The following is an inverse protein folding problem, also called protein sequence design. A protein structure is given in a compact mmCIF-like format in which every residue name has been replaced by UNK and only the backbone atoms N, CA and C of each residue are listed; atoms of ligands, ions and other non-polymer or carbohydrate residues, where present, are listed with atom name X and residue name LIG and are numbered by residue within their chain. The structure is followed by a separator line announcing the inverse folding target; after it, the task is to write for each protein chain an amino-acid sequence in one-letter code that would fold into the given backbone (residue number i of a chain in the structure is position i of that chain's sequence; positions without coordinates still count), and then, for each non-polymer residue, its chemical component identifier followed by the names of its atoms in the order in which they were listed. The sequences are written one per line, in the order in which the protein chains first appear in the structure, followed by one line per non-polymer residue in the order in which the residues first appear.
data_IF_102264910756
#
_entry.id   IF_102264910756
#
_cell.length_a   1.000
_cell.length_b   1.000
_cell.length_c   1.000
_cell.angle_alpha   90.00
_cell.angle_beta   90.00
_cell.angle_gamma   90.00
#
_symmetry.space_group_name_H-M   'P 1'
#
loop_
_entity.id
_entity.type
_entity.pdbx_description
1 polymer ?
#
# COMPACT_ATOMS: atom_id res chain seq x y z
N UNK A 1 17.80 1.82 -2.40
CA UNK A 1 17.18 3.09 -2.88
C UNK A 1 16.09 2.85 -3.31
N UNK A 2 14.66 2.34 -2.71
CA UNK A 2 13.48 1.95 -3.55
C UNK A 2 12.74 3.30 -3.44
N UNK A 3 12.28 3.46 -4.83
CA UNK A 3 11.89 5.09 -4.48
C UNK A 3 9.99 4.75 -4.10
N UNK A 4 9.10 3.64 -4.42
CA UNK A 4 7.93 3.35 -4.21
C UNK A 4 8.07 1.69 -3.92
N UNK A 5 6.97 1.13 -3.18
CA UNK A 5 6.58 0.01 -3.60
C UNK A 5 4.52 -0.18 -3.81
N UNK A 6 4.72 -1.40 -4.51
CA UNK A 6 3.47 -1.19 -4.92
C UNK A 6 2.91 -2.92 -4.95
N UNK A 7 1.70 -2.82 -3.95
CA UNK A 7 1.05 -3.95 -3.23
C UNK A 7 -0.10 -4.26 -4.05
N UNK A 8 -0.58 -5.31 -4.30
CA UNK A 8 -1.80 -5.67 -4.90
C UNK A 8 -2.39 -7.15 -4.34
N UNK A 9 -3.59 -6.91 -4.21
CA UNK A 9 -4.16 -8.22 -3.63
C UNK A 9 -4.04 -9.78 -4.59
N UNK A 10 -4.06 -8.91 -6.26
CA UNK A 10 -4.10 -9.98 -7.27
C UNK A 10 -2.62 -9.84 -8.15
N UNK A 11 -1.79 -9.31 -6.97
CA UNK A 11 -0.24 -9.68 -8.35
C UNK A 11 0.65 -9.86 -7.22
N UNK A 12 1.90 -10.44 -7.66
CA UNK A 12 2.96 -10.11 -7.25
C UNK A 12 3.52 -8.78 -6.59
N UNK A 13 4.15 -8.08 -4.95
CA UNK A 13 4.87 -7.23 -5.10
C UNK A 13 5.63 -7.07 -5.79
N UNK A 14 5.92 -5.36 -6.25
CA UNK A 14 6.75 -4.75 -7.34
C UNK A 14 6.98 -3.49 -6.24
N UNK A 15 8.33 -2.97 -6.92
CA UNK A 15 8.76 -2.19 -6.53
C UNK A 15 9.63 -0.99 -7.35
N UNK A 16 9.80 0.32 -7.14
CA UNK A 16 10.49 0.90 -8.38
C UNK A 16 11.72 1.42 -7.61
N UNK A 17 12.34 1.33 -8.49
CA UNK A 17 13.98 1.19 -7.94
C UNK A 17 14.50 2.58 -9.39
N UNK A 18 15.38 3.02 -9.27
CA UNK A 18 15.61 4.29 -10.28
C UNK A 18 14.72 4.88 -11.18
N UNK A 19 13.58 4.63 -11.03
CA UNK A 19 12.32 4.60 -11.85
C UNK A 19 12.01 3.37 -12.75
N UNK A 20 12.59 2.25 -12.49
CA UNK A 20 12.14 1.37 -13.31
C UNK A 20 10.83 0.53 -12.33
N UNK A 21 10.29 -0.52 -12.74
CA UNK A 21 8.84 -0.83 -11.99
C UNK A 21 9.55 -2.36 -12.16
N UNK A 22 9.76 -3.42 -11.35
CA UNK A 22 10.58 -4.44 -10.67
C UNK A 22 10.13 -5.15 -10.14
N UNK A 23 9.61 -6.39 -9.96
CA UNK A 23 8.95 -7.59 -8.95
C UNK A 23 9.98 -7.46 -8.03
N UNK A 24 9.60 -7.37 -6.91
CA UNK A 24 10.09 -7.17 -5.45
C UNK A 24 10.20 -8.91 -4.88
N UNK A 25 11.84 -8.87 -4.45
CA UNK A 25 12.15 -9.90 -4.40
C UNK A 25 11.64 -10.73 -2.94
N UNK A 26 10.05 -10.42 -2.63
CA UNK A 26 9.30 -10.96 -1.58
C UNK A 26 8.15 -11.61 -2.04
N UNK A 27 7.68 -12.30 -1.63
CA UNK A 27 6.25 -12.37 -1.60
C UNK A 27 5.10 -11.49 -1.22
N UNK A 28 4.29 -10.76 -1.50
CA UNK A 28 3.05 -9.71 -1.16
C UNK A 28 2.26 -10.00 0.07
N UNK A 29 2.74 -8.86 0.86
CA UNK A 29 1.67 -9.26 1.96
C UNK A 29 0.64 -8.99 1.99
N UNK A 30 -0.91 -9.51 2.74
CA UNK A 30 -2.31 -9.61 2.63
C UNK A 30 -2.27 -8.01 2.36
N UNK A 31 -2.70 -7.11 1.65
CA UNK A 31 -3.54 -5.64 1.60
C UNK A 31 -4.18 -5.37 2.28
N UNK A 32 -5.39 -6.32 2.73
CA UNK A 32 -6.10 -5.87 3.48
C UNK A 32 -5.76 -6.44 4.99
N UNK A 33 -5.11 -7.00 4.91
CA UNK A 33 -4.60 -6.82 6.66
C UNK A 33 -3.80 -5.57 6.82
N UNK A 34 -2.86 -5.40 5.98
CA UNK A 34 -1.91 -4.69 6.45
C UNK A 34 -2.83 -2.87 6.57
N UNK A 35 -3.65 -2.77 5.68
CA UNK A 35 -4.41 -1.54 5.65
C UNK A 35 -5.61 -1.53 7.24
N UNK A 36 -5.84 -2.75 7.38
CA UNK A 36 -6.55 -2.97 8.80
C UNK A 36 -6.05 -2.24 10.20
N UNK A 37 -4.05 -2.93 10.00
CA UNK A 37 -3.42 -2.46 10.83
C UNK A 37 -3.21 -1.06 10.78
N UNK A 38 -2.73 -0.30 9.67
CA UNK A 38 -2.41 1.06 9.41
C UNK A 38 -3.38 1.93 9.42
N UNK A 39 -4.36 1.54 9.21
CA UNK A 39 -5.33 2.65 9.29
C UNK A 39 -6.85 2.48 10.29
N UNK A 40 -7.48 3.55 10.97
CA UNK A 40 -8.36 3.93 11.99
C UNK A 40 -9.40 3.43 11.63
N UNK A 41 -10.78 3.66 12.57
CA UNK A 41 -11.72 3.10 11.73
C UNK A 41 -12.45 4.00 11.21
N UNK A 42 -12.29 5.14 11.00
CA UNK A 42 -12.53 6.93 10.02
C UNK A 42 -12.15 6.90 8.98
N UNK A 43 -10.77 6.34 8.55
CA UNK A 43 -9.54 6.07 7.29
C UNK A 43 -10.62 4.92 6.76
N UNK A 44 -10.67 3.87 7.51
CA UNK A 44 -11.23 2.48 6.90
C UNK A 44 -12.94 2.89 6.22
N UNK A 45 -13.54 3.58 7.07
CA UNK A 45 -14.72 4.13 6.90
C UNK A 45 -14.51 4.68 5.16
N UNK A 46 -13.67 6.07 5.09
CA UNK A 46 -13.24 6.81 3.95
C UNK A 46 -12.84 5.66 2.68
N UNK A 47 -12.13 4.85 2.81
CA UNK A 47 -11.67 4.36 1.95
C UNK A 47 -12.80 3.45 1.19
N UNK A 48 -13.54 2.67 2.58
CA UNK A 48 -14.82 1.62 1.98
C UNK A 48 -15.48 2.46 1.02
N UNK A 49 -16.43 4.01 1.64
CA UNK A 49 -17.03 4.83 0.82
C UNK A 49 -16.65 6.03 -0.70
N UNK A 50 -15.09 6.23 -0.75
CA UNK A 50 -14.83 6.54 -1.50
C UNK A 50 -14.33 6.02 -2.79
N UNK A 51 -13.80 4.40 -2.10
CA UNK A 51 -12.66 3.68 -2.74
C UNK A 51 -11.49 3.98 -2.64
N UNK A 52 -10.90 4.99 -2.47
CA UNK A 52 -9.70 5.80 -2.15
C UNK A 52 -9.15 6.12 -0.83
N UNK A 53 -8.11 6.13 -0.36
CA UNK A 53 -7.44 7.00 1.07
C UNK A 53 -5.63 7.29 0.66
N UNK A 54 -5.66 8.67 0.79
CA UNK A 54 -4.20 8.86 0.86
C UNK A 54 -3.87 8.88 1.88
N UNK A 55 -3.10 8.52 3.11
CA UNK A 55 -2.37 8.27 4.51
C UNK A 55 -1.09 7.99 4.56
N UNK A 56 -0.55 8.62 6.39
CA UNK A 56 0.75 7.98 5.95
C UNK A 56 0.78 7.32 7.57
N UNK A 57 1.80 5.99 7.41
CA UNK A 57 2.52 5.23 8.81
C UNK A 57 4.17 5.83 8.95
N UNK A 58 3.98 5.87 10.14
CA UNK A 58 4.86 5.82 10.74
C UNK A 58 5.62 4.05 11.35
N UNK A 59 7.06 3.86 10.53
CA UNK A 59 7.55 2.46 10.77
C UNK A 59 7.95 2.51 12.17
N UNK A 60 8.60 1.68 12.54
CA UNK A 60 10.03 1.53 13.38
C UNK A 60 11.09 2.29 13.12
N UNK A 61 12.01 2.81 13.81
CA UNK A 61 12.64 3.79 13.49
C UNK A 61 12.71 5.39 12.65
N UNK A 62 11.44 5.63 13.41
CA UNK A 62 11.22 6.86 12.59
C UNK A 62 11.03 7.06 11.23
N UNK A 63 10.80 6.12 10.44
CA UNK A 63 10.60 5.73 8.55
C UNK A 63 8.80 6.22 8.32
N UNK A 64 8.78 7.23 7.78
CA UNK A 64 7.65 7.57 7.62
C UNK A 64 7.45 7.64 6.09
N UNK A 65 6.39 6.73 6.10
CA UNK A 65 6.00 6.69 4.48
C UNK A 65 5.22 6.89 4.26
N UNK A 66 4.47 7.48 2.71
CA UNK A 66 3.11 8.18 1.87
C UNK A 66 2.58 7.10 1.88
N UNK A 67 1.47 6.62 2.17
CA UNK A 67 0.25 5.62 1.73
C UNK A 67 -0.38 6.06 1.21
N UNK A 68 -0.83 5.37 -0.38
CA UNK A 68 -2.35 5.71 -1.35
C UNK A 68 -2.43 4.26 -1.62
N UNK A 69 -4.22 3.92 -0.72
CA UNK A 69 -5.06 2.72 -1.18
C UNK A 69 -5.83 3.25 -1.96
N UNK A 70 -6.55 2.60 -3.14
CA UNK A 70 -7.11 2.40 -3.68
C UNK A 70 -7.60 1.00 -4.43
N UNK A 71 -9.17 1.28 -4.18
CA UNK A 71 -9.69 0.11 -4.81
C UNK A 71 -9.91 -0.12 -6.21
N UNK A 72 -9.30 -1.24 -6.87
CA UNK A 72 -9.44 -1.61 -8.52
C UNK A 72 -10.16 -2.57 -9.00
N UNK A 73 -9.89 -3.18 -10.41
CA UNK A 73 -11.34 -3.88 -10.81
C UNK A 73 -10.92 -5.63 -10.21
N UNK A 74 -9.70 -5.63 -9.73
CA UNK A 74 -9.16 -6.90 -9.01
C UNK A 74 -9.09 -6.96 -7.37
N UNK A 75 -9.36 -6.40 -6.73
CA UNK A 75 -9.55 -5.79 -5.55
C UNK A 75 -8.51 -5.01 -4.75
N UNK A 76 -8.10 -4.70 -3.67
CA UNK A 76 -7.49 -3.23 -3.02
C UNK A 76 -5.65 -3.32 -3.83
N UNK A 77 -5.49 -2.37 -4.03
CA UNK A 77 -4.38 -1.61 -4.23
C UNK A 77 -3.33 -0.60 -3.24
N UNK A 78 -2.23 -0.78 -2.68
CA UNK A 78 -1.59 -0.25 -1.84
C UNK A 78 -0.12 0.48 -2.43
N UNK A 79 0.30 1.88 -2.66
CA UNK A 79 1.12 2.74 -2.93
C UNK A 79 1.95 3.40 -2.11
N UNK A 80 3.31 2.83 -1.62
CA UNK A 80 3.90 3.35 -0.86
C UNK A 80 5.44 4.09 -0.93
#
# INVERSE_FOLDING_TARGET
NVSDLHLCSAWPARWRIRGLMEAAPFDAPDVEELLREWLDDDQRAILLENGQLDFAVSLAENQRLRGSAFAQRQGISLAL
#
